data_IF_929037156627
#
_entry.id   IF_929037156627
#
_cell.length_a   1.000
_cell.length_b   1.000
_cell.length_c   1.000
_cell.angle_alpha   90.00
_cell.angle_beta   90.00
_cell.angle_gamma   90.00
#
_symmetry.space_group_name_H-M   'P 1'
#
loop_
_entity.id
_entity.type
_entity.pdbx_description
1 polymer ?
#
# COMPACT_ATOMS: atom_id res chain seq x y z
N UNK A 1 -11.08 19.28 2.19
CA UNK A 1 -11.24 18.59 3.25
C UNK A 1 -10.30 17.11 3.12
N UNK A 2 -9.49 17.03 3.88
CA UNK A 2 -8.52 16.03 3.74
C UNK A 2 -8.79 14.59 4.90
N UNK A 3 -9.14 13.79 4.13
CA UNK A 3 -10.16 12.77 4.74
C UNK A 3 -8.72 11.81 5.42
N UNK A 4 -8.51 12.10 7.20
CA UNK A 4 -7.69 11.38 7.88
C UNK A 4 -8.07 10.34 7.83
N UNK A 5 -7.29 8.81 7.24
CA UNK A 5 -7.58 8.03 7.43
C UNK A 5 -7.08 7.62 9.31
N UNK A 6 -7.80 7.44 9.99
CA UNK A 6 -8.19 6.78 11.16
C UNK A 6 -7.99 5.06 11.18
N UNK A 7 -6.78 4.72 11.60
CA UNK A 7 -6.78 3.15 11.33
C UNK A 7 -6.75 2.90 12.90
N UNK A 8 -6.80 3.54 13.74
CA UNK A 8 -6.72 3.13 14.80
C UNK A 8 -7.92 1.67 15.15
N UNK A 9 -8.99 1.80 14.67
CA UNK A 9 -9.92 0.53 14.80
C UNK A 9 -9.12 -0.49 14.37
N UNK A 10 -9.00 -0.72 12.91
CA UNK A 10 -8.28 -1.62 11.90
C UNK A 10 -7.11 -2.12 12.84
N UNK A 11 -6.19 -1.34 13.15
CA UNK A 11 -5.26 -1.73 14.48
C UNK A 11 -5.50 -2.81 15.38
N UNK A 12 -7.10 -2.25 16.08
CA UNK A 12 -7.10 -2.81 17.24
C UNK A 12 -8.02 -4.21 16.76
N UNK A 13 -8.55 -4.53 15.83
CA UNK A 13 -9.55 -5.82 15.70
C UNK A 13 -8.40 -7.09 14.59
N UNK A 14 -7.25 -6.62 14.31
CA UNK A 14 -6.42 -7.46 13.87
C UNK A 14 -5.81 -8.05 14.82
N UNK A 15 -5.50 -7.70 15.96
CA UNK A 15 -4.85 -8.32 17.54
C UNK A 15 -5.82 -9.46 18.07
N UNK A 16 -7.44 -9.01 17.71
CA UNK A 16 -7.74 -10.50 17.70
C UNK A 16 -8.26 -11.65 16.78
N UNK A 17 -8.04 -10.97 15.59
CA UNK A 17 -8.61 -11.43 14.33
C UNK A 17 -7.85 -12.61 14.10
N UNK A 18 -6.48 -13.24 14.71
CA UNK A 18 -5.77 -14.79 14.67
C UNK A 18 -4.17 -14.35 13.54
N UNK A 19 -4.38 -13.14 13.58
CA UNK A 19 -3.65 -12.62 12.68
C UNK A 19 -1.74 -12.46 13.67
N UNK A 20 -1.57 -13.47 13.67
CA UNK A 20 -0.37 -13.54 14.64
C UNK A 20 0.66 -14.18 13.60
N UNK A 21 0.95 -14.84 12.72
CA UNK A 21 1.67 -15.02 12.09
C UNK A 21 2.09 -13.29 10.92
N UNK A 22 3.63 -13.27 10.51
CA UNK A 22 3.44 -12.04 9.19
C UNK A 22 3.08 -12.41 8.13
N UNK A 23 2.80 -14.11 7.71
CA UNK A 23 2.25 -14.75 6.52
C UNK A 23 0.60 -13.95 6.74
N UNK A 24 0.27 -14.25 7.88
CA UNK A 24 -1.22 -13.69 7.34
C UNK A 24 -1.40 -12.20 7.27
N UNK A 25 -0.70 -11.87 8.49
CA UNK A 25 -0.40 -9.90 8.05
C UNK A 25 -0.33 -9.68 6.53
N UNK A 26 0.63 -9.92 5.99
CA UNK A 26 1.32 -9.96 4.38
C UNK A 26 0.05 -10.51 3.63
N UNK A 27 -0.57 -11.98 3.57
CA UNK A 27 -1.74 -12.24 3.14
C UNK A 27 -2.73 -11.04 3.25
N UNK A 28 -3.68 -10.40 4.10
CA UNK A 28 -4.38 -9.37 4.10
C UNK A 28 -4.11 -7.65 3.65
N UNK A 29 -2.41 -7.88 3.34
CA UNK A 29 -2.32 -6.53 2.74
C UNK A 29 -2.43 -6.62 1.76
N UNK A 30 -1.75 -7.70 1.16
CA UNK A 30 -1.91 -8.09 -0.13
C UNK A 30 -3.51 -8.21 -1.04
N UNK A 31 -4.61 -8.54 -0.30
CA UNK A 31 -5.75 -8.65 -0.74
C UNK A 31 -6.88 -7.35 -0.90
N UNK A 32 -5.91 -6.39 0.42
CA UNK A 32 -6.43 -5.14 0.55
C UNK A 32 -5.77 -4.26 -0.97
N UNK A 33 -4.65 -4.40 -1.20
CA UNK A 33 -3.86 -3.95 -2.20
C UNK A 33 -4.18 -4.30 -3.66
N UNK A 34 -4.51 -5.74 -3.53
CA UNK A 34 -4.89 -6.34 -5.05
C UNK A 34 -6.50 -5.33 -5.38
N UNK A 35 -7.18 -5.38 -4.21
CA UNK A 35 -8.93 -4.66 -4.70
C UNK A 35 -8.77 -3.38 -4.55
N UNK A 36 -7.92 -2.54 -4.03
CA UNK A 36 -7.72 -1.25 -4.09
C UNK A 36 -7.04 -0.84 -5.36
N UNK A 37 -6.04 -1.37 -5.76
CA UNK A 37 -4.71 -0.97 -6.51
C UNK A 37 -4.36 -1.69 -7.59
N UNK A 38 -4.90 -3.17 -7.13
CA UNK A 38 -4.81 -3.65 -8.71
C UNK A 38 -3.17 -4.74 -8.79
N UNK A 39 -2.44 -3.97 -7.31
CA UNK A 39 -1.16 -4.60 -7.17
C UNK A 39 -1.08 -5.88 -5.88
N UNK A 40 0.36 -6.44 -5.63
CA UNK A 40 0.53 -7.12 -4.68
C UNK A 40 1.70 -7.47 -4.29
N UNK A 41 2.16 -7.37 -3.36
CA UNK A 41 3.85 -8.05 -2.73
C UNK A 41 4.26 -8.98 -3.31
N UNK A 42 5.29 -9.59 -3.54
CA UNK A 42 5.84 -10.82 -4.25
C UNK A 42 7.46 -11.12 -3.46
N UNK A 43 7.48 -12.14 -3.30
CA UNK A 43 9.34 -12.16 -2.54
C UNK A 43 9.76 -12.20 -3.50
N UNK A 44 11.07 -11.67 -3.51
CA UNK A 44 11.97 -11.80 -4.35
C UNK A 44 12.93 -12.55 -4.61
N UNK A 45 12.80 -13.45 -3.38
CA UNK A 45 13.88 -14.71 -2.94
C UNK A 45 12.78 -15.98 -2.07
N UNK A 46 13.39 -17.09 -1.78
CA UNK A 46 12.56 -18.07 -1.29
C UNK A 46 12.78 -17.73 0.15
N UNK A 47 14.06 -17.07 0.74
CA UNK A 47 13.92 -17.11 2.26
C UNK A 47 13.12 -15.68 2.70
N UNK A 48 12.27 -15.09 1.86
CA UNK A 48 11.17 -14.49 2.28
C UNK A 48 11.17 -13.12 2.59
N UNK A 49 12.96 -12.48 2.74
CA UNK A 49 13.52 -11.45 3.31
C UNK A 49 13.52 -10.02 2.80
N UNK A 50 12.84 -10.31 1.02
CA UNK A 50 12.93 -9.38 0.33
C UNK A 50 11.64 -9.24 -0.55
N UNK A 51 10.94 -8.36 -0.66
CA UNK A 51 9.39 -8.50 -1.33
C UNK A 51 10.00 -6.98 -2.03
N UNK A 52 8.64 -7.34 -3.65
CA UNK A 52 8.89 -6.36 -4.54
C UNK A 52 7.33 -5.99 -4.90
N UNK A 53 6.93 -4.91 -5.63
CA UNK A 53 5.12 -4.93 -5.52
C UNK A 53 5.16 -5.35 -7.24
N UNK A 54 3.77 -6.03 -7.77
CA UNK A 54 3.66 -6.47 -9.20
C UNK A 54 2.58 -6.75 -9.41
N UNK A 55 1.89 -5.78 -10.32
CA UNK A 55 1.15 -5.68 -11.01
C UNK A 55 0.61 -4.44 -11.73
N UNK A 56 -0.23 -4.56 -12.96
CA UNK A 56 -0.61 -3.28 -13.46
C UNK A 56 -1.10 -2.10 -12.93
N UNK A 57 0.03 -1.49 -12.20
CA UNK A 57 -0.62 0.09 -11.49
C UNK A 57 -0.38 0.76 -12.83
N UNK A 58 -1.16 0.90 -13.65
CA UNK A 58 -1.65 1.92 -14.67
C UNK A 58 -1.59 3.16 -14.24
N UNK A 59 -0.79 4.14 -14.58
CA UNK A 59 -0.51 5.62 -14.23
C UNK A 59 -2.04 6.32 -14.74
N UNK A 60 -3.00 5.96 -15.58
CA UNK A 60 -4.10 6.27 -15.99
C UNK A 60 -5.28 6.36 -14.93
N UNK A 61 -5.03 4.85 -13.89
CA UNK A 61 -5.72 4.64 -13.03
C UNK A 61 -5.26 5.20 -11.79
N UNK A 62 -4.42 5.81 -11.45
CA UNK A 62 -3.79 6.51 -10.13
C UNK A 62 -4.55 7.79 -10.30
N UNK A 63 -4.79 8.07 -9.26
CA UNK A 63 -5.51 9.18 -8.45
C UNK A 63 -4.04 10.76 -8.59
N UNK A 64 -4.28 11.72 -9.55
CA UNK A 64 -3.75 12.76 -9.74
C UNK A 64 -2.89 13.08 -8.42
N UNK A 65 -1.72 13.13 -8.06
CA UNK A 65 -0.81 13.05 -6.80
C UNK A 65 -1.20 14.95 -6.89
N UNK A 66 -0.80 15.38 -5.75
CA UNK A 66 -0.98 16.52 -5.78
C UNK A 66 0.22 17.58 -6.02
N UNK A 67 0.62 18.72 -7.00
CA UNK A 67 1.93 19.49 -7.21
C UNK A 67 3.04 19.39 -6.06
N UNK A 68 2.84 19.42 -4.84
CA UNK A 68 3.72 19.11 -4.15
C UNK A 68 4.22 17.44 -3.63
N UNK A 69 3.50 16.78 -4.53
CA UNK A 69 3.88 15.32 -4.39
C UNK A 69 4.75 15.08 -5.93
N UNK A 70 4.67 15.83 -6.46
CA UNK A 70 5.16 15.72 -8.28
C UNK A 70 6.01 16.68 -8.03
N UNK A 71 7.03 16.33 -8.81
CA UNK A 71 8.39 17.33 -8.93
C UNK A 71 8.12 18.27 -9.77
N UNK A 72 6.60 18.54 -9.76
CA UNK A 72 5.84 19.75 -10.89
C UNK A 72 5.52 20.65 -10.19
N UNK A 73 6.11 20.76 -8.97
CA UNK A 73 5.52 21.89 -7.73
C UNK A 73 6.21 23.50 -7.91
N UNK A 74 5.74 24.51 -7.85
CA UNK A 74 6.27 25.19 -8.05
C UNK A 74 8.19 25.73 -7.02
N UNK A 75 7.60 24.97 -5.79
CA UNK A 75 9.07 24.51 -4.82
C UNK A 75 10.31 23.85 -5.91
N UNK A 76 9.99 22.99 -7.16
CA UNK A 76 10.99 22.50 -7.82
C UNK A 76 11.46 23.37 -9.25
N UNK A 77 10.74 24.39 -9.56
CA UNK A 77 11.32 24.75 -10.65
C UNK A 77 12.35 26.34 -9.99
N UNK A 78 13.61 25.91 -10.39
CA UNK A 78 14.89 27.02 -10.29
C UNK A 78 15.31 27.39 -11.70
#
# INVERSE_FOLDING_TARGET
MARVFDNTDASRSAKKSGLKSDKAKLGLLNSALSATYGIKFKATNNKRTHYHLVGPFDKESAPKLPPYQTGEGQFYEN
#
